data_IF_578944044429
#
_entry.id   IF_578944044429
#
_cell.length_a   1.000
_cell.length_b   1.000
_cell.length_c   1.000
_cell.angle_alpha   90.00
_cell.angle_beta   90.00
_cell.angle_gamma   90.00
#
_symmetry.space_group_name_H-M   'P 1'
#
loop_
_entity.id
_entity.type
_entity.pdbx_description
1 polymer ?
#
# COMPACT_ATOMS: atom_id res chain seq x y z
N UNK A 1 -24.34 -11.13 -1.67
CA UNK A 1 -23.39 -11.78 -0.31
C UNK A 1 -22.10 -11.77 -0.46
N UNK A 2 -21.44 -12.68 -1.54
CA UNK A 2 -20.16 -12.60 -2.02
C UNK A 2 -19.31 -12.12 -2.35
N UNK A 3 -19.45 -10.90 -2.26
CA UNK A 3 -18.98 -9.28 -3.07
C UNK A 3 -18.67 -8.66 -1.16
N UNK A 4 -19.40 -8.84 -0.13
CA UNK A 4 -19.30 -8.31 0.80
C UNK A 4 -18.40 -9.26 1.71
N UNK A 5 -18.44 -10.47 1.39
CA UNK A 5 -17.42 -11.40 2.38
C UNK A 5 -16.17 -11.31 1.55
N UNK A 6 -16.14 -10.73 0.62
CA UNK A 6 -14.78 -10.58 -0.43
C UNK A 6 -13.84 -9.26 0.20
N UNK A 7 -14.74 -7.99 0.10
CA UNK A 7 -14.11 -6.76 0.35
C UNK A 7 -14.34 -6.61 2.08
N UNK A 8 -14.71 -7.58 2.72
CA UNK A 8 -14.26 -7.83 4.42
C UNK A 8 -12.98 -8.49 4.34
N UNK A 9 -13.22 -9.77 3.44
CA UNK A 9 -11.66 -10.43 3.45
C UNK A 9 -10.25 -9.56 3.31
N UNK A 10 -10.71 -8.81 1.81
CA UNK A 10 -9.65 -7.46 1.84
C UNK A 10 -9.38 -6.33 2.52
N UNK A 11 -10.32 -6.15 3.39
CA UNK A 11 -10.01 -5.23 4.44
C UNK A 11 -9.17 -5.74 5.71
N UNK A 12 -9.79 -6.85 6.44
CA UNK A 12 -9.06 -7.50 7.32
C UNK A 12 -7.87 -7.73 7.11
N UNK A 13 -7.35 -8.61 6.01
CA UNK A 13 -6.10 -8.38 5.69
C UNK A 13 -5.37 -7.25 5.22
N UNK A 14 -5.83 -5.81 4.61
CA UNK A 14 -4.53 -4.83 4.74
C UNK A 14 -4.93 -4.29 5.99
N UNK A 15 -5.65 -4.40 7.18
CA UNK A 15 -5.61 -3.68 8.32
C UNK A 15 -4.60 -4.35 9.21
N UNK A 16 -4.58 -5.82 9.12
CA UNK A 16 -3.50 -6.48 9.38
C UNK A 16 -2.05 -6.25 9.91
N UNK A 17 -1.14 -5.74 8.84
CA UNK A 17 -0.01 -5.20 9.00
C UNK A 17 0.14 -3.56 9.72
N UNK A 18 -1.05 -2.82 9.77
CA UNK A 18 -1.32 -1.96 10.22
C UNK A 18 -1.48 -2.23 11.88
N UNK A 19 -2.55 -3.13 12.07
CA UNK A 19 -2.77 -3.29 13.55
C UNK A 19 -1.71 -4.21 14.33
N UNK A 20 -0.69 -5.14 13.67
CA UNK A 20 0.44 -5.30 14.26
C UNK A 20 1.45 -4.72 14.20
N UNK A 21 1.86 -3.37 13.78
CA UNK A 21 2.80 -2.46 13.53
C UNK A 21 2.07 -1.46 14.63
N UNK A 22 1.13 -1.04 14.78
CA UNK A 22 0.55 -0.33 16.16
C UNK A 22 1.12 -1.05 17.19
N UNK A 23 0.76 -2.44 17.58
CA UNK A 23 1.00 -3.20 18.12
C UNK A 23 1.98 -3.43 19.02
N UNK A 24 3.12 -3.72 18.03
CA UNK A 24 4.41 -3.71 17.75
C UNK A 24 5.07 -2.76 18.53
N UNK A 25 4.68 -1.61 18.06
CA UNK A 25 6.06 0.26 18.45
C UNK A 25 4.77 -0.25 19.72
N UNK A 26 3.75 -0.21 20.36
CA UNK A 26 3.17 -0.05 21.72
C UNK A 26 4.14 -1.20 22.20
N UNK A 27 4.03 -2.28 22.32
CA UNK A 27 5.23 -3.43 22.93
C UNK A 27 6.33 -2.61 23.38
N UNK A 28 7.43 -2.26 21.95
CA UNK A 28 8.53 -2.09 21.82
C UNK A 28 8.44 -0.50 22.83
N UNK A 29 7.43 0.75 23.16
CA UNK A 29 7.85 1.78 23.67
C UNK A 29 6.77 1.57 24.71
N UNK A 30 6.57 0.60 25.27
CA UNK A 30 6.18 -0.05 27.08
C UNK A 30 7.61 -0.53 27.57
N UNK A 31 8.31 -1.20 26.68
CA UNK A 31 9.56 -1.47 27.80
C UNK A 31 10.45 -0.86 27.84
N UNK A 32 10.90 -0.84 29.21
CA UNK A 32 12.49 -0.11 29.76
C UNK A 32 13.17 -0.19 29.13
N UNK A 33 14.12 0.76 28.90
CA UNK A 33 15.71 1.08 28.16
C UNK A 33 16.53 -0.12 28.43
N UNK A 34 16.65 -0.43 29.87
CA UNK A 34 17.48 -1.15 30.83
C UNK A 34 17.18 -3.16 30.26
N UNK A 35 16.05 -3.13 29.44
CA UNK A 35 15.61 -4.38 29.35
C UNK A 35 16.15 -4.71 27.70
N UNK A 36 16.43 -3.10 27.10
CA UNK A 36 17.14 -2.99 25.89
C UNK A 36 18.23 -3.84 25.73
N UNK A 37 19.53 -2.93 26.70
CA UNK A 37 20.36 -3.44 27.10
C UNK A 37 20.67 -4.06 27.79
N UNK A 38 20.34 -4.96 28.24
CA UNK A 38 20.85 -6.24 28.79
C UNK A 38 20.11 -7.39 27.58
N UNK A 39 19.26 -7.09 26.69
CA UNK A 39 19.02 -7.88 25.46
C UNK A 39 20.19 -7.72 24.35
N UNK A 40 20.88 -6.40 24.64
CA UNK A 40 21.89 -6.10 23.64
C UNK A 40 21.45 -5.54 22.42
N UNK A 41 20.43 -5.36 22.32
CA UNK A 41 19.32 -4.55 21.04
C UNK A 41 18.98 -3.22 21.28
N UNK A 42 19.32 -2.09 20.08
CA UNK A 42 19.28 -1.27 19.91
C UNK A 42 17.47 -0.24 19.83
N UNK A 43 16.42 -0.51 20.99
CA UNK A 43 15.07 -0.12 21.19
C UNK A 43 15.03 1.02 19.93
N UNK A 44 15.49 1.86 19.32
CA UNK A 44 15.22 3.29 18.78
C UNK A 44 15.07 2.42 17.32
N UNK A 45 16.12 1.72 17.04
CA UNK A 45 16.42 1.20 15.72
C UNK A 45 15.25 -0.31 15.24
N UNK A 46 14.94 -1.00 16.34
CA UNK A 46 13.66 -0.97 15.99
C UNK A 46 12.43 -1.26 15.96
N UNK A 47 12.02 0.17 16.52
CA UNK A 47 11.05 1.35 16.84
C UNK A 47 10.69 2.03 15.14
N UNK A 48 12.21 2.53 14.73
CA UNK A 48 12.26 2.69 13.49
C UNK A 48 12.24 1.76 12.11
N UNK A 49 12.42 0.85 12.47
CA UNK A 49 12.12 -0.02 11.20
C UNK A 49 10.91 -0.60 11.47
N UNK A 50 9.76 -0.92 12.09
CA UNK A 50 8.33 -1.38 12.32
C UNK A 50 7.75 0.08 11.77
N UNK A 51 7.99 1.75 12.26
CA UNK A 51 7.49 2.51 11.49
C UNK A 51 7.71 3.06 10.16
N UNK A 52 9.26 2.46 9.57
CA UNK A 52 9.17 2.61 8.25
C UNK A 52 8.46 1.66 7.33
N UNK A 53 8.38 0.45 7.83
CA UNK A 53 7.69 -0.92 7.87
C UNK A 53 6.29 -0.66 7.54
N UNK A 54 5.52 0.16 8.44
CA UNK A 54 4.22 0.63 8.39
C UNK A 54 4.06 2.15 7.32
N UNK A 55 4.71 2.73 6.95
CA UNK A 55 4.45 3.48 6.06
C UNK A 55 4.30 2.28 4.57
N UNK A 56 5.47 2.03 4.56
CA UNK A 56 5.51 1.39 3.06
C UNK A 56 4.18 0.32 2.55
N UNK A 57 3.67 -0.76 4.41
CA UNK A 57 2.32 -0.85 3.88
C UNK A 57 1.05 -0.07 3.53
N UNK A 58 1.10 1.27 4.35
CA UNK A 58 0.08 1.83 3.84
C UNK A 58 -0.02 2.37 1.94
N UNK A 59 1.70 2.52 1.67
CA UNK A 59 2.48 2.93 0.37
C UNK A 59 1.50 2.05 -0.71
N UNK A 60 1.87 0.67 -0.55
CA UNK A 60 1.33 -0.83 -1.10
C UNK A 60 0.05 -0.79 -1.04
N UNK A 61 -0.60 -0.77 -0.09
CA UNK A 61 -2.28 -0.74 0.09
C UNK A 61 -2.56 0.75 -1.01
N UNK A 62 -2.67 1.84 -1.02
CA UNK A 62 -2.50 2.91 -1.84
C UNK A 62 -2.57 2.48 -3.10
N UNK A 63 -1.18 1.83 -3.81
CA UNK A 63 -0.65 1.68 -5.03
C UNK A 63 -1.69 0.45 -5.61
N UNK A 64 -1.91 -0.71 -4.59
CA UNK A 64 -2.80 -1.70 -5.08
C UNK A 64 -4.53 -1.16 -5.28
N UNK A 65 -4.92 -0.10 -4.37
CA UNK A 65 -6.11 0.50 -4.70
C UNK A 65 -5.84 1.45 -5.85
N UNK A 66 -5.05 1.73 -6.11
CA UNK A 66 -4.92 2.60 -7.36
C UNK A 66 -4.59 2.03 -9.16
N UNK A 67 -4.41 0.68 -8.63
CA UNK A 67 -3.99 -0.48 -9.64
C UNK A 67 -5.27 -0.73 -10.09
N UNK A 68 -5.79 -1.18 -8.76
CA UNK A 68 -7.25 -1.77 -9.44
C UNK A 68 -8.49 -1.06 -9.63
N UNK A 69 -8.19 0.73 -9.30
CA UNK A 69 -9.62 1.33 -9.40
C UNK A 69 -9.66 2.10 -11.01
N UNK A 70 -7.96 1.91 -11.46
CA UNK A 70 -7.49 3.14 -12.51
C UNK A 70 -7.33 2.18 -13.41
N UNK A 71 -6.09 1.36 -13.32
CA UNK A 71 -5.10 1.03 -14.17
C UNK A 71 -5.73 -0.70 -14.68
N UNK A 72 -6.16 -1.35 -13.91
CA UNK A 72 -6.87 -2.10 -14.75
C UNK A 72 -8.11 -2.37 -15.31
N UNK A 73 -8.93 -1.15 -15.09
CA UNK A 73 -10.23 -1.23 -15.92
C UNK A 73 -9.71 -0.67 -17.61
N UNK A 74 -8.67 0.55 -17.01
CA UNK A 74 -8.12 1.01 -18.54
C UNK A 74 -7.19 -0.18 -19.17
N UNK A 75 -6.62 -1.17 -18.45
CA UNK A 75 -5.76 -2.33 -19.63
C UNK A 75 -6.85 -3.14 -19.91
N UNK A 76 -7.98 -3.53 -18.98
CA UNK A 76 -9.29 -4.52 -19.83
C UNK A 76 -9.55 -3.89 -21.32
N UNK A 77 -9.84 -2.17 -21.08
CA UNK A 77 -10.30 -1.35 -22.41
C UNK A 77 -9.32 -1.85 -23.10
N UNK A 78 -8.27 -1.77 -23.10
CA UNK A 78 -7.26 -1.48 -24.34
C UNK A 78 -7.31 -3.18 -24.58
N UNK A 79 -7.12 -4.28 -23.32
CA UNK A 79 -7.17 -5.74 -24.09
C UNK A 79 -8.64 -5.84 -25.09
N UNK A 80 -9.26 -5.17 -24.78
CA UNK A 80 -10.89 -4.98 -25.88
C UNK A 80 -10.47 -4.33 -27.25
N UNK A 81 -9.56 -4.09 -27.21
CA UNK A 81 -9.43 -3.26 -28.61
C UNK A 81 -10.19 -1.44 -28.25
N UNK A 82 -10.37 -0.96 -27.41
CA UNK A 82 -10.51 0.10 -27.21
C UNK A 82 -9.68 1.03 -26.50
N UNK A 83 -8.43 1.49 -27.33
CA UNK A 83 -7.50 2.58 -27.58
C UNK A 83 -8.29 4.05 -28.10
N UNK A 84 -8.13 4.42 -27.28
CA UNK A 84 -8.46 6.16 -27.03
C UNK A 84 -7.27 6.81 -28.06
N UNK A 85 -7.29 6.87 -29.12
CA UNK A 85 -6.56 7.67 -30.11
C UNK A 85 -5.76 8.64 -29.54
N UNK A 86 -4.40 8.70 -29.54
CA UNK A 86 -4.21 10.25 -29.05
C UNK A 86 -3.85 11.14 -29.99
N UNK A 87 -4.55 11.93 -30.05
CA UNK A 87 -4.78 13.63 -30.93
C UNK A 87 -4.52 13.45 -32.32
N UNK A 88 -5.06 13.69 -32.67
CA UNK A 88 -4.85 13.61 -34.14
C UNK A 88 -4.35 14.84 -34.70
N UNK A 89 -3.12 14.58 -34.44
CA UNK A 89 -1.96 15.79 -34.88
C UNK A 89 -2.80 16.40 -36.84
N UNK A 90 -3.65 17.23 -36.95
CA UNK A 90 -3.90 17.81 -37.98
C UNK A 90 -2.39 18.31 -38.58
N UNK A 91 -1.67 17.54 -39.70
CA UNK A 91 -0.80 17.85 -40.75
C UNK A 91 -1.50 19.62 -40.70
N UNK A 92 -1.18 20.65 -40.32
CA UNK A 92 -1.18 22.26 -40.93
C UNK A 92 -0.52 22.03 -42.30
N UNK A 93 -1.33 21.94 -43.28
CA UNK A 93 -0.69 22.03 -44.59
C UNK A 93 -0.98 23.76 -44.92
N UNK A 94 -0.12 24.42 -44.19
CA UNK A 94 0.18 26.02 -44.89
C UNK A 94 0.37 25.98 -46.28
N UNK A 95 -0.54 27.10 -47.17
CA UNK A 95 -0.19 27.27 -48.37
C UNK A 95 1.15 27.51 -49.42
#
# INVERSE_FOLDING_TARGET
>A
MGDVLVMLGVLLVAATPLALSVFALLDAARRPAWAWSLAERPQAMWMGMILVGTFLSILGIGLSLYYLTRVRPAVAAAENGKISSPRSVTPRVDP
#
